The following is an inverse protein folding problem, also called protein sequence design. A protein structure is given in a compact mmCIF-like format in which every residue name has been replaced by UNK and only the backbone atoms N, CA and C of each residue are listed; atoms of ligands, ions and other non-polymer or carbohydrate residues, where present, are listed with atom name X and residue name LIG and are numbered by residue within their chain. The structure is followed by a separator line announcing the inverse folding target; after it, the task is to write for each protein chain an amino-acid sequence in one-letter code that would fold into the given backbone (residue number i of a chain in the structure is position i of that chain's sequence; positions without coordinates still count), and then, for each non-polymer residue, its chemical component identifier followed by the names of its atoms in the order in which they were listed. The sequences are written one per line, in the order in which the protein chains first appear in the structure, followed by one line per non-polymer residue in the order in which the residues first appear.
data_IF_865297915081
#
_entry.id   IF_865297915081
#
_cell.length_a   1.000
_cell.length_b   1.000
_cell.length_c   1.000
_cell.angle_alpha   90.00
_cell.angle_beta   90.00
_cell.angle_gamma   90.00
#
_symmetry.space_group_name_H-M   'P 1'
#
loop_
_entity.id
_entity.type
_entity.pdbx_description
1 polymer ?
#
# COMPACT_ATOMS: atom_id res chain seq x y z
N UNK A 1 -4.80 -5.33 12.35
CA UNK A 1 -3.95 -4.21 11.82
C UNK A 1 -2.36 -4.21 11.93
N UNK A 2 -1.94 -5.03 13.09
CA UNK A 2 -0.61 -5.56 13.48
C UNK A 2 0.21 -6.45 12.02
N UNK A 3 -0.88 -7.42 11.86
CA UNK A 3 -0.45 -8.28 11.09
C UNK A 3 0.01 -7.71 9.34
N UNK A 4 -1.51 -6.75 9.17
CA UNK A 4 -0.53 -5.72 8.08
C UNK A 4 0.04 -4.72 7.95
N UNK A 5 0.83 -4.42 9.04
CA UNK A 5 1.89 -3.63 9.22
C UNK A 5 3.31 -4.50 9.30
N UNK A 6 3.11 -5.83 9.35
CA UNK A 6 4.28 -6.35 9.75
C UNK A 6 4.50 -7.09 8.45
N UNK A 7 3.43 -7.22 7.34
CA UNK A 7 3.51 -7.76 6.03
C UNK A 7 4.31 -6.71 5.52
N UNK A 8 3.99 -5.83 5.39
CA UNK A 8 3.71 -4.07 4.87
C UNK A 8 5.51 -3.69 5.06
N UNK A 9 6.17 -4.15 6.17
CA UNK A 9 7.31 -3.97 6.95
C UNK A 9 8.00 -4.98 6.08
N UNK A 10 7.54 -6.16 6.23
CA UNK A 10 8.36 -7.35 4.99
C UNK A 10 8.21 -7.07 3.52
N UNK A 11 7.07 -6.48 3.17
CA UNK A 11 7.55 -5.89 1.71
C UNK A 11 8.58 -4.76 1.76
N UNK A 12 9.21 -5.40 0.49
CA UNK A 12 10.69 -4.57 -0.21
C UNK A 12 9.97 -3.33 -1.10
N UNK A 13 9.20 -2.57 -0.61
CA UNK A 13 8.37 -1.41 -1.54
C UNK A 13 9.06 0.23 -1.06
N UNK A 14 8.97 0.87 -2.08
CA UNK A 14 9.42 2.49 -1.62
C UNK A 14 8.20 2.89 -0.69
N UNK A 15 9.15 3.85 0.27
CA UNK A 15 8.38 4.61 1.33
C UNK A 15 7.62 5.18 0.81
N UNK A 16 7.46 5.79 -0.55
CA UNK A 16 6.21 6.54 -1.19
C UNK A 16 4.75 5.36 -0.97
N UNK A 17 4.98 4.17 -1.54
CA UNK A 17 4.14 3.28 -1.71
C UNK A 17 3.59 3.00 -0.07
N UNK A 18 4.38 3.04 0.78
CA UNK A 18 4.45 2.70 2.53
C UNK A 18 3.65 4.15 3.01
N UNK A 19 3.81 5.14 2.15
CA UNK A 19 3.28 6.75 2.90
C UNK A 19 1.64 6.54 2.03
N UNK A 20 1.12 6.08 0.87
CA UNK A 20 0.03 5.86 0.15
C UNK A 20 -0.76 5.12 0.74
N UNK A 21 -0.16 4.24 0.75
CA UNK A 21 -0.82 2.79 1.35
C UNK A 21 -1.40 3.02 2.67
N UNK A 22 -0.79 3.64 3.70
CA UNK A 22 -1.04 3.84 4.90
C UNK A 22 -1.82 5.44 5.20
N UNK A 23 -1.86 6.27 3.94
CA UNK A 23 -2.62 6.94 4.03
C UNK A 23 -4.07 6.59 3.65
N UNK A 24 -4.37 5.72 2.77
CA UNK A 24 -5.82 5.37 2.39
C UNK A 24 -6.11 4.24 3.80
N UNK A 25 -5.71 3.56 3.97
CA UNK A 25 -5.73 2.29 4.01
C UNK A 25 -5.77 2.69 5.64
N UNK A 26 -4.76 3.07 6.50
CA UNK A 26 -4.83 3.29 7.94
C UNK A 26 -5.30 4.46 8.82
N UNK A 27 -5.04 5.62 7.67
CA UNK A 27 -5.91 7.33 8.06
C UNK A 27 -6.96 7.19 7.30
N UNK A 28 -7.87 6.68 6.89
CA UNK A 28 -9.13 6.61 6.03
C UNK A 28 -9.28 7.27 4.91
N UNK A 29 -8.26 8.42 4.86
CA UNK A 29 -8.37 9.65 4.08
C UNK A 29 -8.65 9.60 2.01
N UNK A 30 -9.11 10.68 1.63
CA UNK A 30 -9.40 10.34 0.62
C UNK A 30 -7.77 10.31 -0.33
N UNK A 31 -7.85 9.99 -2.04
CA UNK A 31 -6.89 10.25 -2.80
C UNK A 31 -6.94 11.42 -3.33
N UNK A 32 -7.93 12.02 -2.83
CA UNK A 32 -8.40 13.79 -3.58
C UNK A 32 -7.52 14.62 -2.41
N UNK A 33 -6.91 14.20 -1.25
CA UNK A 33 -6.67 15.19 -0.11
C UNK A 33 -5.04 15.08 -0.07
N UNK A 34 -4.75 14.09 -0.88
CA UNK A 34 -3.09 13.64 -1.11
C UNK A 34 -2.38 14.89 -1.23
N UNK A 35 -0.98 15.28 -0.30
CA UNK A 35 -0.70 16.51 -0.64
C UNK A 35 0.71 16.16 -1.35
N UNK A 36 0.63 14.90 -2.16
CA UNK A 36 1.92 14.74 -2.37
C UNK A 36 1.58 14.78 -4.49
N UNK A 37 3.19 14.70 -5.46
CA UNK A 37 2.92 15.57 -6.74
C UNK A 37 2.13 13.91 -7.20
N UNK A 38 1.47 13.05 -6.88
CA UNK A 38 1.62 12.08 -7.43
C UNK A 38 0.23 12.29 -7.83
N UNK A 39 -0.27 11.77 -9.40
CA UNK A 39 -1.42 11.74 -9.83
C UNK A 39 -2.35 10.65 -8.80
N UNK A 40 -3.38 10.70 -9.06
CA UNK A 40 -4.79 10.19 -8.34
C UNK A 40 -4.92 8.76 -8.78
N UNK A 41 -4.72 8.67 -10.26
CA UNK A 41 -3.83 7.34 -11.07
C UNK A 41 -2.87 6.74 -10.39
N UNK A 42 -2.23 7.05 -9.92
CA UNK A 42 -1.03 6.79 -9.65
C UNK A 42 -0.38 6.53 -7.93
N UNK A 43 -2.06 7.22 -7.38
CA UNK A 43 -1.98 6.53 -6.14
C UNK A 43 -2.84 5.50 -6.01
N UNK A 44 -3.82 5.04 -7.13
CA UNK A 44 -4.78 4.13 -7.08
C UNK A 44 -3.77 2.51 -7.63
N UNK A 45 -3.34 3.12 -8.62
CA UNK A 45 -2.13 1.74 -8.66
C UNK A 45 -1.39 1.15 -7.67
N UNK A 46 -0.43 2.69 -7.18
CA UNK A 46 0.50 1.98 -5.96
C UNK A 46 -0.56 1.70 -4.95
N UNK A 47 -1.60 1.97 -4.56
CA UNK A 47 -2.28 1.08 -3.47
C UNK A 47 -2.43 -0.02 -4.15
N UNK A 48 -3.33 -0.40 -5.14
CA UNK A 48 -3.57 -1.94 -5.41
C UNK A 48 -2.59 -2.83 -5.91
N UNK A 49 -1.08 -1.86 -5.97
CA UNK A 49 0.06 -2.92 -6.22
C UNK A 49 0.29 -3.66 -4.78
N UNK A 50 1.00 -2.74 -3.60
CA UNK A 50 0.94 -2.78 -2.52
C UNK A 50 -0.52 -3.61 -1.63
N UNK A 51 -1.07 -3.75 -1.92
CA UNK A 51 -2.37 -4.37 -1.43
C UNK A 51 -2.70 -5.68 -2.03
N UNK A 52 -2.36 -6.43 -3.29
CA UNK A 52 -1.91 -7.35 -4.23
C UNK A 52 -1.01 -7.89 -3.22
N UNK A 53 0.27 -7.36 -3.20
CA UNK A 53 1.23 -7.91 -2.38
C UNK A 53 0.82 -8.31 -1.22
N UNK A 54 0.20 -7.52 -0.55
CA UNK A 54 -0.61 -8.13 1.05
C UNK A 54 -0.84 -9.27 0.95
N UNK A 55 -1.70 -9.40 -0.12
CA UNK A 55 -2.51 -10.31 -0.17
C UNK A 55 -2.08 -11.43 -0.55
N UNK A 56 -1.14 -11.64 -1.49
CA UNK A 56 0.16 -12.34 -1.84
C UNK A 56 0.60 -13.17 -0.70
N UNK A 57 0.92 -12.62 -0.09
CA UNK A 57 2.29 -12.92 1.32
C UNK A 57 1.42 -13.35 2.19
N UNK A 58 0.07 -12.95 2.31
CA UNK A 58 -0.92 -13.28 3.57
C UNK A 58 -1.62 -14.84 3.30
N UNK A 59 -2.03 -15.16 1.76
CA UNK A 59 -2.24 -16.31 0.91
C UNK A 59 -1.05 -17.34 0.79
N UNK A 60 -0.13 -17.11 1.34
CA UNK A 60 1.36 -18.04 0.75
C UNK A 60 1.54 -17.82 -0.30
N UNK A 61 0.98 -17.29 -1.55
CA UNK A 61 1.01 -17.07 -2.77
C UNK A 61 2.20 -16.54 -2.79
N UNK A 62 3.65 -16.85 -2.24
CA UNK A 62 4.58 -16.21 -3.00
C UNK A 62 4.96 -16.93 -4.70
N UNK A 63 4.28 -16.51 -5.79
CA UNK A 63 4.32 -16.07 -6.96
C UNK A 63 5.26 -15.67 -7.59
N UNK A 64 6.85 -16.38 -7.26
CA UNK A 64 7.72 -16.38 -7.68
C UNK A 64 7.84 -16.01 -9.57
#
# INVERSE_FOLDING_TARGET
MQEVREILDSLEISESAIKIFTWKFFAGESFADWPGPESKKELYETYKRVFKAILDKKDGRLLF
#
